data_IF_202407710252
#
_entry.id   IF_202407710252
#
_cell.length_a   1.000
_cell.length_b   1.000
_cell.length_c   1.000
_cell.angle_alpha   90.00
_cell.angle_beta   90.00
_cell.angle_gamma   90.00
#
_symmetry.space_group_name_H-M   'P 1'
#
loop_
_entity.id
_entity.type
_entity.pdbx_description
1 polymer ?
#
# COMPACT_ATOMS: atom_id res chain seq x y z
N UNK A 1 -19.53 5.57 -11.90
CA UNK A 1 -18.88 5.00 -10.50
C UNK A 1 -17.67 4.54 -10.73
N UNK A 2 -16.50 5.24 -10.24
CA UNK A 2 -15.25 5.13 -10.14
C UNK A 2 -14.94 4.23 -9.28
N UNK A 3 -13.95 3.17 -9.57
CA UNK A 3 -13.51 2.14 -8.58
C UNK A 3 -12.33 2.91 -7.71
N UNK A 4 -12.26 2.75 -6.29
CA UNK A 4 -11.35 2.56 -6.16
C UNK A 4 -9.72 2.41 -6.64
N UNK A 5 -8.76 2.77 -7.14
CA UNK A 5 -7.36 2.12 -7.39
C UNK A 5 -6.59 0.80 -6.54
N UNK A 6 -6.53 -0.21 -7.13
CA UNK A 6 -5.85 -1.12 -6.70
C UNK A 6 -4.61 -0.73 -5.86
N UNK A 7 -3.99 -1.36 -4.85
CA UNK A 7 -2.78 -1.02 -4.60
C UNK A 7 -1.51 -1.39 -5.43
N UNK A 8 -1.51 -2.45 -6.28
CA UNK A 8 -0.65 -1.85 -7.34
C UNK A 8 -0.75 -1.04 -8.32
N UNK A 9 -1.65 -0.51 -8.88
CA UNK A 9 -2.03 0.54 -9.42
C UNK A 9 -1.66 2.09 -8.98
N UNK A 10 -1.76 2.05 -7.59
CA UNK A 10 -1.37 3.29 -6.74
C UNK A 10 -0.11 3.23 -7.20
N UNK A 11 0.78 2.27 -6.55
CA UNK A 11 2.48 2.04 -6.35
C UNK A 11 3.05 2.54 -7.45
N UNK A 12 1.94 2.80 -9.58
CA UNK A 12 3.04 2.83 -10.55
C UNK A 12 2.56 4.38 -10.25
N UNK A 13 1.67 5.05 -9.83
CA UNK A 13 1.75 6.79 -10.08
C UNK A 13 2.56 7.32 -9.85
N UNK A 14 2.87 8.37 -10.83
CA UNK A 14 3.79 8.98 -11.09
C UNK A 14 2.98 10.65 -10.29
N UNK A 15 3.92 11.42 -9.67
CA UNK A 15 3.54 12.08 -8.96
C UNK A 15 2.14 13.48 -8.93
N UNK A 16 2.02 13.59 -10.15
CA UNK A 16 0.59 14.22 -10.60
C UNK A 16 -0.63 13.20 -10.33
N UNK A 17 -0.46 12.09 -10.50
CA UNK A 17 -1.78 10.81 -10.60
C UNK A 17 -1.70 11.01 -9.03
N UNK A 18 -0.55 10.73 -7.95
CA UNK A 18 -0.88 10.02 -6.76
C UNK A 18 -1.54 11.88 -6.16
N UNK A 19 -0.75 12.69 -6.13
CA UNK A 19 -1.14 13.86 -5.77
C UNK A 19 -3.13 14.00 -5.99
N UNK A 20 -3.40 13.67 -7.19
CA UNK A 20 -4.68 13.93 -7.90
C UNK A 20 -5.61 12.74 -6.87
N UNK A 21 -4.42 11.76 -6.76
CA UNK A 21 -5.44 10.34 -5.68
C UNK A 21 -6.06 11.04 -4.09
N UNK A 22 -4.31 11.92 -3.64
CA UNK A 22 -4.50 12.08 -2.27
C UNK A 22 -5.75 13.09 -1.93
N UNK A 23 -5.92 13.93 -2.98
CA UNK A 23 -6.81 15.07 -3.43
C UNK A 23 -8.10 14.61 -3.01
N UNK A 24 -8.92 13.15 -3.38
CA UNK A 24 -9.79 12.46 -3.16
C UNK A 24 -10.03 11.75 -2.26
N UNK A 25 -9.24 11.57 -1.48
CA UNK A 25 -8.99 10.63 0.29
C UNK A 25 -8.94 11.32 1.30
N UNK A 26 -8.04 12.65 0.90
CA UNK A 26 -7.41 13.41 2.48
C UNK A 26 -8.12 14.57 2.34
N UNK A 27 -8.76 15.12 2.83
CA UNK A 27 -9.88 16.33 3.03
C UNK A 27 -9.10 17.38 3.88
N UNK A 28 -8.07 17.08 5.11
CA UNK A 28 -7.32 17.96 5.59
C UNK A 28 -5.67 18.81 4.78
N UNK A 29 -5.34 18.17 3.82
CA UNK A 29 -4.53 18.72 3.02
C UNK A 29 -4.87 19.53 1.80
N UNK A 30 -3.80 20.31 2.55
CA UNK A 30 -3.58 21.67 1.52
C UNK A 30 -2.80 21.64 0.35
N UNK A 31 -2.72 22.97 -0.66
CA UNK A 31 -1.92 22.95 -1.89
C UNK A 31 -0.36 22.98 -1.11
N UNK A 32 -0.22 23.34 -0.32
CA UNK A 32 1.02 23.39 0.04
C UNK A 32 1.58 22.21 0.91
N UNK A 33 0.68 21.06 1.54
CA UNK A 33 1.21 20.05 1.67
C UNK A 33 1.25 18.94 0.51
N UNK A 34 0.78 19.78 -0.26
CA UNK A 34 0.85 18.80 -1.64
C UNK A 34 2.27 19.25 -2.38
N UNK A 35 2.50 20.59 -2.71
CA UNK A 35 3.62 20.99 -3.12
C UNK A 35 4.71 20.61 -2.45
N UNK A 36 4.53 19.78 -1.42
CA UNK A 36 5.90 19.17 -0.46
C UNK A 36 6.61 17.46 -1.17
N UNK A 37 4.92 16.91 -1.64
CA UNK A 37 5.47 15.75 -2.75
C UNK A 37 6.15 16.18 -4.19
N UNK A 38 5.75 17.20 -4.84
CA UNK A 38 6.62 18.10 -5.94
C UNK A 38 7.81 18.57 -5.80
N UNK A 39 7.89 19.30 -4.50
CA UNK A 39 9.44 19.58 -4.03
C UNK A 39 10.42 18.41 -3.81
N UNK A 40 9.71 17.50 -3.14
CA UNK A 40 10.67 16.56 -2.53
C UNK A 40 10.70 15.59 -3.65
N UNK A 41 10.13 15.28 -4.97
CA UNK A 41 10.08 14.25 -5.95
C UNK A 41 9.64 12.85 -5.34
N UNK A 42 8.69 13.23 -4.33
CA UNK A 42 8.14 11.69 -3.78
C UNK A 42 6.80 10.99 -4.69
N UNK A 43 7.47 10.03 -5.43
CA UNK A 43 6.67 9.36 -5.96
C UNK A 43 5.99 8.09 -5.27
N UNK A 44 4.44 7.47 -5.66
CA UNK A 44 3.91 6.33 -4.97
C UNK A 44 4.73 5.46 -3.94
N UNK A 45 5.92 4.70 -5.05
CA UNK A 45 6.40 3.72 -4.31
C UNK A 45 7.61 3.62 -3.14
N UNK A 46 7.56 5.61 -3.18
CA UNK A 46 8.25 6.05 -1.92
C UNK A 46 7.37 5.81 -0.79
N UNK A 47 6.50 6.76 -1.07
CA UNK A 47 5.27 6.80 0.06
C UNK A 47 4.84 5.82 0.73
N UNK A 48 4.56 4.50 -0.22
CA UNK A 48 3.82 2.62 -0.27
C UNK A 48 5.19 2.13 1.06
N UNK A 49 6.21 2.95 1.18
CA UNK A 49 7.02 2.12 2.23
C UNK A 49 7.36 3.19 3.34
N UNK A 50 6.99 4.13 3.29
CA UNK A 50 7.25 5.30 4.24
C UNK A 50 6.09 4.58 4.99
N UNK A 51 6.90 5.29 6.91
CA UNK A 51 6.38 4.90 8.06
C UNK A 51 5.66 6.62 8.63
N UNK A 52 4.82 6.00 9.37
CA UNK A 52 3.87 7.69 9.96
C UNK A 52 5.18 8.29 10.96
N UNK A 53 6.07 8.33 11.11
CA UNK A 53 7.20 8.90 11.74
C UNK A 53 7.61 9.78 10.81
N UNK A 54 8.55 9.40 9.65
CA UNK A 54 8.76 10.16 8.53
C UNK A 54 7.84 11.14 7.84
N UNK A 55 6.35 10.80 8.21
CA UNK A 55 5.97 12.00 7.47
C UNK A 55 5.77 13.42 8.30
N UNK A 56 6.31 12.93 10.11
CA UNK A 56 6.24 13.99 10.82
C UNK A 56 7.57 14.57 11.42
N UNK A 57 8.36 13.97 10.59
CA UNK A 57 9.99 14.66 10.38
C UNK A 57 10.26 15.63 8.96
N UNK A 58 11.01 16.58 8.97
CA UNK A 58 11.96 16.75 7.74
C UNK A 58 11.77 15.70 6.20
N UNK A 59 11.27 15.98 5.76
CA UNK A 59 11.21 17.08 4.92
C UNK A 59 9.54 17.20 4.80
N UNK A 60 8.52 16.49 4.95
CA UNK A 60 7.28 16.80 5.19
C UNK A 60 6.68 17.15 6.32
N UNK A 61 7.07 17.39 7.81
CA UNK A 61 6.87 18.66 8.54
C UNK A 61 5.28 17.91 9.02
N UNK A 62 4.31 16.99 8.39
CA UNK A 62 3.09 17.16 8.69
C UNK A 62 2.66 17.21 10.38
N UNK A 63 1.79 18.16 10.91
CA UNK A 63 1.49 17.48 12.10
C UNK A 63 0.54 15.88 12.22
N UNK A 64 0.10 15.98 13.50
CA UNK A 64 0.19 14.33 13.90
C UNK A 64 -1.30 14.47 13.62
N UNK A 65 -2.23 14.79 12.90
CA UNK A 65 -3.92 14.50 12.65
C UNK A 65 -3.23 14.47 10.94
N UNK A 66 -2.57 14.83 10.27
CA UNK A 66 -1.93 14.72 8.73
C UNK A 66 -1.51 13.52 8.61
N UNK A 67 -0.52 13.33 9.96
CA UNK A 67 0.57 11.82 9.35
C UNK A 67 0.06 10.98 9.47
N UNK A 68 -1.46 10.50 10.35
CA UNK A 68 -2.14 9.47 11.29
C UNK A 68 -3.23 9.15 10.29
N UNK A 69 -3.75 10.47 9.22
CA UNK A 69 -4.70 10.16 8.70
C UNK A 69 -4.02 9.79 7.45
N UNK A 70 -2.76 9.88 7.05
CA UNK A 70 -1.98 9.52 5.80
C UNK A 70 -2.07 8.15 5.65
N UNK A 71 -1.03 7.73 7.32
CA UNK A 71 -0.31 6.35 7.20
C UNK A 71 -1.80 5.42 7.45
N UNK A 72 -3.03 5.98 7.83
CA UNK A 72 -4.01 5.01 7.74
C UNK A 72 -4.62 4.66 6.53
N UNK A 73 -4.23 5.74 5.37
CA UNK A 73 -4.38 5.32 4.30
C UNK A 73 -3.85 4.66 3.37
N UNK A 74 -2.49 4.31 3.59
CA UNK A 74 -1.07 3.62 3.54
C UNK A 74 -1.77 2.25 3.59
N UNK A 75 -1.49 2.18 4.99
CA UNK A 75 -1.73 1.34 5.72
C UNK A 75 -3.53 0.20 5.05
N UNK A 76 -3.95 1.10 4.95
CA UNK A 76 -5.95 0.91 3.78
C UNK A 76 -5.16 -0.22 2.79
N UNK A 77 -4.76 1.14 1.84
CA UNK A 77 -4.00 0.41 0.56
C UNK A 77 -3.20 -1.12 0.90
N UNK A 78 -2.22 -0.99 1.66
CA UNK A 78 -1.53 -2.19 2.05
C UNK A 78 -2.57 -3.18 2.01
N UNK A 79 -3.59 -3.38 2.86
CA UNK A 79 -4.25 -4.37 2.75
C UNK A 79 -5.13 -4.57 2.11
N UNK A 80 -5.14 -4.05 0.82
CA UNK A 80 -5.99 -4.42 -0.62
C UNK A 80 -4.42 -5.36 -1.10
N UNK A 81 -3.38 -4.91 -0.83
CA UNK A 81 -2.22 -6.15 -1.96
C UNK A 81 -2.80 -7.28 -0.59
N UNK A 82 -3.43 -8.34 -1.22
CA UNK A 82 -3.67 -10.05 -0.82
C UNK A 82 -2.60 -10.46 -0.89
N UNK A 83 -1.97 -10.82 0.89
CA UNK A 83 -0.85 -11.33 0.94
C UNK A 83 -0.69 -12.45 0.05
N UNK A 84 -0.02 -12.47 -1.03
CA UNK A 84 0.37 -13.66 -1.69
C UNK A 84 1.86 -14.39 -1.02
N UNK A 85 1.70 -14.38 0.59
CA UNK A 85 2.48 -14.84 0.83
C UNK A 85 2.26 -16.90 1.24
N UNK A 86 2.03 -17.29 0.41
CA UNK A 86 2.99 -18.62 0.38
C UNK A 86 2.49 -19.79 1.25
N UNK A 87 0.94 -19.58 1.32
CA UNK A 87 0.19 -21.30 1.78
C UNK A 87 -0.43 -21.76 0.85
N UNK A 88 0.91 -22.84 0.18
CA UNK A 88 -0.26 -23.86 -0.49
C UNK A 88 -0.99 -24.45 0.23
N UNK A 89 -2.21 -24.92 0.12
CA UNK A 89 -3.09 -26.20 0.99
C UNK A 89 -2.29 -27.45 0.92
N UNK A 90 -2.46 -27.62 1.96
CA UNK A 90 -1.77 -28.70 2.31
C UNK A 90 -1.88 -29.75 1.25
N UNK A 91 -1.15 -30.44 0.65
CA UNK A 91 -1.78 -31.98 -0.32
C UNK A 91 -2.02 -32.51 0.49
N UNK A 92 -3.14 -33.29 0.75
CA UNK A 92 -3.53 -33.87 0.86
C UNK A 92 -3.18 -35.52 0.01
N UNK A 93 -2.02 -35.90 0.85
CA UNK A 93 -1.29 -37.18 -0.20
C UNK A 93 -2.08 -37.56 -0.91
N UNK A 94 -2.27 -37.68 -2.43
CA UNK A 94 -2.51 -38.35 -3.06
C UNK A 94 -2.08 -40.03 -2.30
N UNK A 95 -3.18 -41.04 -2.25
CA UNK A 95 -3.69 -42.00 -2.12
C UNK A 95 -2.35 -43.15 -3.23
N UNK A 96 -1.23 -44.08 -1.91
CA UNK A 96 -0.67 -44.90 -2.65
C UNK A 96 -1.67 -46.75 -2.39
N UNK A 97 -2.30 -46.75 -2.91
CA UNK A 97 -3.03 -47.67 -3.14
C UNK A 97 -2.24 -48.28 -4.19
N UNK A 98 -1.56 -49.79 -4.23
CA UNK A 98 -0.67 -50.49 -4.70
C UNK A 98 0.35 -50.11 -3.88
N UNK A 99 1.05 -51.67 -3.36
CA UNK A 99 1.18 -53.17 -4.04
C UNK A 99 1.43 -54.52 -3.22
N UNK A 100 0.84 -55.52 -3.33
CA UNK A 100 1.44 -56.70 -2.69
C UNK A 100 2.55 -57.28 -1.82
N UNK A 101 3.37 -58.03 -1.18
CA UNK A 101 4.02 -59.18 -0.93
C UNK A 101 3.50 -60.24 0.21
N UNK A 102 4.01 -61.63 0.11
CA UNK A 102 3.45 -62.73 0.68
C UNK A 102 3.60 -63.12 2.02
N UNK A 103 2.92 -64.03 2.43
CA UNK A 103 3.39 -65.32 3.77
C UNK A 103 3.30 -66.59 3.19
#
# INVERSE_FOLDING_TARGET
>A
MSSDPSFEEVKEYNIEQLITYLRTKILNFEENDFAIFRNQRINSQTIVNMTPKEFSEPPFNFVYGKAKNFSNLIDELKSQSCPIDGRSPPKSDINQSSIRLPS
#
